data_IF_377006883422
#
_entry.id   IF_377006883422
#
_cell.length_a   1.000
_cell.length_b   1.000
_cell.length_c   1.000
_cell.angle_alpha   90.00
_cell.angle_beta   90.00
_cell.angle_gamma   90.00
#
_symmetry.space_group_name_H-M   'P 1'
#
loop_
_entity.id
_entity.type
_entity.pdbx_description
1 polymer ?
#
# COMPACT_ATOMS: atom_id res chain seq x y z
N UNK A 1 5.89 -10.28 -9.03
CA UNK A 1 5.64 -11.08 -7.83
C UNK A 1 5.86 -10.29 -6.70
N UNK A 2 5.17 -10.40 -5.63
CA UNK A 2 5.83 -9.41 -4.37
C UNK A 2 6.80 -10.26 -2.93
N UNK A 3 7.46 -9.98 -2.63
CA UNK A 3 8.77 -10.38 -2.12
C UNK A 3 8.04 -10.42 -0.41
N UNK A 4 7.60 -11.82 0.22
CA UNK A 4 7.56 -12.51 1.40
C UNK A 4 8.67 -12.23 2.43
N UNK A 5 9.40 -12.23 2.18
CA UNK A 5 10.63 -12.23 3.29
C UNK A 5 10.97 -10.59 3.71
N UNK A 6 10.30 -9.57 2.41
CA UNK A 6 10.72 -8.43 2.57
C UNK A 6 9.44 -8.05 3.54
N UNK A 7 8.68 -8.75 3.46
CA UNK A 7 7.55 -8.37 3.92
C UNK A 7 7.44 -8.21 4.94
N UNK A 8 8.01 -9.59 5.68
CA UNK A 8 8.39 -10.23 6.93
C UNK A 8 8.72 -8.71 7.95
N UNK A 9 10.62 -8.88 7.07
CA UNK A 9 11.45 -7.85 7.55
C UNK A 9 10.65 -6.22 8.15
N UNK A 10 10.00 -5.98 7.30
CA UNK A 10 9.57 -4.61 7.73
C UNK A 10 8.15 -4.62 8.23
N UNK A 11 8.02 -5.73 8.90
CA UNK A 11 6.19 -6.32 9.77
C UNK A 11 5.10 -5.89 8.86
N UNK A 12 4.67 -5.85 7.73
CA UNK A 12 3.85 -6.34 6.83
C UNK A 12 3.46 -7.04 6.97
N UNK A 13 1.97 -7.19 6.45
CA UNK A 13 1.19 -9.16 5.97
C UNK A 13 1.67 -9.57 4.93
N UNK A 14 1.90 -10.97 5.51
CA UNK A 14 2.69 -12.02 4.77
C UNK A 14 1.48 -11.75 3.04
N UNK A 15 2.28 -11.89 1.94
CA UNK A 15 1.64 -11.85 0.19
C UNK A 15 0.95 -12.97 0.55
N UNK A 16 -0.20 -13.05 0.71
CA UNK A 16 -1.41 -14.42 -0.21
C UNK A 16 -0.99 -14.98 -1.13
N UNK A 17 -1.24 -16.46 -1.61
CA UNK A 17 -0.73 -16.78 -3.21
C UNK A 17 -1.59 -15.88 -4.28
N UNK A 18 -2.67 -15.64 -3.79
CA UNK A 18 -3.98 -15.30 -4.62
C UNK A 18 -3.49 -13.41 -4.91
N UNK A 19 -2.72 -13.12 -3.90
CA UNK A 19 -2.74 -11.75 -3.93
C UNK A 19 -1.57 -10.91 -5.17
N UNK A 20 -2.30 -9.98 -5.97
CA UNK A 20 -1.33 -9.71 -6.99
C UNK A 20 -0.95 -8.16 -5.92
N UNK A 21 -0.55 -7.58 -7.11
CA UNK A 21 0.33 -6.16 -6.43
C UNK A 21 -0.64 -5.01 -6.08
N UNK A 22 -1.89 -5.53 -6.38
CA UNK A 22 -3.26 -3.77 -6.37
C UNK A 22 -3.96 -4.52 -5.18
N UNK A 23 -4.42 -5.76 -5.06
CA UNK A 23 -5.04 -6.62 -3.61
C UNK A 23 -4.23 -6.34 -2.54
N UNK A 24 -2.66 -6.73 -2.63
CA UNK A 24 -2.06 -6.73 -1.59
C UNK A 24 -1.56 -5.61 -1.03
N UNK A 25 -1.86 -3.96 -1.94
CA UNK A 25 -1.24 -2.66 -1.79
C UNK A 25 -2.69 -2.23 -0.79
N UNK A 26 -3.88 -3.11 -1.01
CA UNK A 26 -4.97 -2.39 -1.27
C UNK A 26 -5.41 -3.40 0.64
N UNK A 27 -4.99 -4.56 0.53
CA UNK A 27 -4.94 -5.17 2.08
C UNK A 27 -4.20 -4.57 2.96
N UNK A 28 -2.89 -4.25 2.94
CA UNK A 28 -2.19 -3.57 3.83
C UNK A 28 -3.08 -1.96 4.28
N UNK A 29 -3.01 -0.98 3.28
CA UNK A 29 -3.46 0.25 3.49
C UNK A 29 -4.68 -0.17 4.44
N UNK A 30 -5.67 -1.15 4.30
CA UNK A 30 -7.21 -1.50 4.78
C UNK A 30 -6.76 -1.84 6.26
N UNK A 31 -5.68 -1.91 6.38
CA UNK A 31 -5.14 -2.56 7.75
C UNK A 31 -4.98 -1.17 8.76
N UNK A 32 -4.68 -0.14 7.92
CA UNK A 32 -3.91 1.23 8.93
C UNK A 32 -3.02 1.46 8.16
N UNK A 33 -1.66 0.24 8.03
CA UNK A 33 -0.81 0.30 8.00
C UNK A 33 0.17 0.95 6.61
N UNK A 34 0.84 2.44 6.49
CA UNK A 34 1.31 3.30 5.81
C UNK A 34 2.24 2.56 4.75
N UNK A 35 2.21 2.81 3.40
CA UNK A 35 2.93 2.00 2.09
C UNK A 35 3.47 3.21 1.30
N UNK A 36 4.67 3.28 1.45
CA UNK A 36 5.70 4.46 0.40
C UNK A 36 6.46 3.70 -0.75
N UNK A 37 6.29 4.59 -1.70
CA UNK A 37 7.25 4.01 -3.02
C UNK A 37 8.40 3.58 -2.88
N UNK A 38 9.33 3.94 -1.34
CA UNK A 38 10.58 2.92 -1.54
C UNK A 38 10.09 1.92 -0.75
N UNK A 39 9.23 1.40 0.08
CA UNK A 39 9.10 0.36 0.89
C UNK A 39 8.13 -0.45 -0.42
N UNK A 40 7.41 -0.31 -1.25
CA UNK A 40 6.55 -0.83 -2.41
C UNK A 40 7.69 -1.43 -3.12
N UNK A 41 8.66 -0.71 -3.93
CA UNK A 41 9.77 -1.10 -4.40
C UNK A 41 11.19 -2.28 -3.71
N UNK A 42 10.99 -1.83 -2.49
CA UNK A 42 11.85 -3.13 -1.09
C UNK A 42 11.13 -4.37 -1.29
N UNK A 43 9.75 -4.53 -1.46
CA UNK A 43 8.99 -5.78 -1.57
C UNK A 43 8.34 -6.31 -2.64
N UNK A 44 8.89 -5.51 -3.77
CA UNK A 44 8.85 -6.23 -5.23
C UNK A 44 7.42 -5.01 -5.67
N UNK A 45 6.91 -4.30 -5.49
CA UNK A 45 6.00 -3.40 -6.07
C UNK A 45 6.92 -2.53 -7.00
N UNK A 46 6.76 -2.95 -8.27
CA UNK A 46 7.69 -1.60 -9.18
C UNK A 46 7.33 -0.65 -9.22
N UNK A 47 5.98 -0.19 -9.45
CA UNK A 47 5.39 0.85 -9.48
C UNK A 47 4.37 1.65 -8.86
N UNK A 48 3.96 1.78 -7.72
CA UNK A 48 3.46 2.11 -6.93
C UNK A 48 2.21 3.12 -7.59
N UNK A 49 2.59 4.33 -8.51
CA UNK A 49 1.98 5.41 -9.00
C UNK A 49 0.91 5.09 -9.73
N UNK A 50 1.24 4.04 -9.94
CA UNK A 50 -0.05 2.93 -11.57
C UNK A 50 -1.02 2.33 -10.44
N UNK A 51 -0.72 1.78 -9.70
CA UNK A 51 -1.64 0.72 -8.78
C UNK A 51 -2.38 2.29 -8.38
N UNK A 52 -1.98 3.02 -7.75
CA UNK A 52 -2.82 4.42 -6.75
C UNK A 52 -3.43 5.09 -7.92
N UNK A 53 -3.39 4.91 -9.23
CA UNK A 53 -4.33 5.66 -10.82
C UNK A 53 -5.39 4.50 -10.41
N UNK A 54 -5.12 2.91 -10.85
CA UNK A 54 -6.21 2.48 -10.64
C UNK A 54 -7.01 2.29 -9.33
N UNK A 55 -6.60 1.94 -8.32
CA UNK A 55 -7.83 2.15 -7.09
C UNK A 55 -8.51 3.52 -7.27
N UNK A 56 -7.63 4.33 -7.74
CA UNK A 56 -8.56 5.85 -7.29
C UNK A 56 -9.48 5.71 -8.52
N UNK A 57 -9.16 5.16 -9.89
CA UNK A 57 -10.46 5.22 -11.16
C UNK A 57 -11.16 3.55 -10.32
N UNK A 58 -10.99 2.96 -9.50
CA UNK A 58 -12.11 1.88 -9.00
C UNK A 58 -12.78 2.36 -7.80
N UNK A 59 -12.58 3.98 -7.75
CA UNK A 59 -13.25 4.71 -6.32
C UNK A 59 -12.82 4.02 -4.86
N UNK A 60 -11.76 4.28 -4.58
CA UNK A 60 -11.29 3.75 -3.35
C UNK A 60 -11.06 4.69 -3.08
N UNK A 61 -11.52 5.26 -1.95
CA UNK A 61 -11.16 6.52 -0.87
C UNK A 61 -9.89 6.14 0.01
N UNK A 62 -8.94 7.07 -0.73
CA UNK A 62 -7.37 6.41 -0.22
C UNK A 62 -6.77 7.83 0.04
N UNK A 63 -5.48 8.04 1.07
CA UNK A 63 -4.70 9.52 1.01
C UNK A 63 -3.63 9.01 0.70
N UNK A 64 -3.24 9.78 -0.13
CA UNK A 64 -1.89 10.15 -0.62
C UNK A 64 -1.32 11.60 -0.03
N UNK A 65 -0.05 11.35 0.19
CA UNK A 65 0.63 12.42 1.21
C UNK A 65 2.35 11.67 0.13
N UNK A 66 2.97 13.21 0.15
CA UNK A 66 4.23 13.12 -0.51
C UNK A 66 5.10 14.01 1.14
N UNK A 67 6.02 12.99 1.36
CA UNK A 67 7.41 13.03 2.41
C UNK A 67 8.34 12.79 2.28
N UNK A 68 9.42 12.72 2.99
CA UNK A 68 10.68 12.28 2.86
C UNK A 68 11.10 10.69 4.06
N UNK A 69 10.79 10.12 3.19
CA UNK A 69 10.83 8.51 4.19
C UNK A 69 12.27 7.69 4.03
N UNK A 70 12.97 7.15 4.90
CA UNK A 70 14.04 6.75 4.80
C UNK A 70 13.54 5.11 3.81
N UNK A 71 14.55 4.93 2.98
CA UNK A 71 14.74 3.88 2.07
C UNK A 71 15.16 2.61 2.91
N UNK A 72 14.20 1.48 3.05
CA UNK A 72 14.86 -0.02 3.41
C UNK A 72 16.14 -0.38 2.58
N UNK A 73 16.54 0.00 1.26
CA UNK A 73 16.88 -0.87 0.76
C UNK A 73 18.67 -0.19 1.30
N UNK A 74 18.99 1.21 1.17
CA UNK A 74 20.13 1.63 1.33
C UNK A 74 19.78 2.81 2.77
N UNK A 75 19.01 2.63 3.82
CA UNK A 75 19.41 3.31 4.90
C UNK A 75 18.95 5.13 4.26
N UNK A 76 18.95 5.35 3.43
CA UNK A 76 19.11 7.08 2.93
C UNK A 76 17.64 7.72 2.74
N UNK A 77 17.63 8.56 3.46
CA UNK A 77 16.56 9.54 2.75
C UNK A 77 16.53 10.13 1.42
N UNK A 78 15.58 9.53 0.83
CA UNK A 78 16.11 10.49 -0.66
C UNK A 78 15.86 12.24 -0.58
N UNK A 79 16.50 12.49 -1.08
CA UNK A 79 16.32 14.13 -1.13
C UNK A 79 15.35 14.52 -1.92
N UNK A 80 14.34 14.20 -3.26
CA UNK A 80 12.97 14.24 -3.42
C UNK A 80 11.99 13.78 -2.63
N UNK A 81 10.85 14.06 -2.28
CA UNK A 81 9.60 13.47 -1.14
C UNK A 81 9.26 12.21 -2.38
N UNK A 82 8.69 11.46 -1.69
CA UNK A 82 8.18 10.06 -1.64
C UNK A 82 6.31 9.84 -1.74
N UNK A 83 5.87 9.43 -2.69
CA UNK A 83 4.52 8.95 -2.39
C UNK A 83 4.32 8.07 -0.82
N UNK A 84 3.41 8.79 -0.10
CA UNK A 84 3.01 7.59 0.64
C UNK A 84 1.52 7.24 0.65
N UNK A 85 1.25 5.99 0.77
CA UNK A 85 -0.24 5.32 0.41
C UNK A 85 -0.89 5.34 1.50
N UNK A 86 -1.93 5.75 2.32
CA UNK A 86 -2.29 5.35 3.10
C UNK A 86 -3.45 5.20 3.26
N UNK A 87 -4.75 4.94 4.50
CA UNK A 87 -6.22 4.81 4.10
C UNK A 87 -6.70 5.23 6.05
N UNK A 88 -7.23 6.31 6.34
CA UNK A 88 -7.56 6.99 7.33
C UNK A 88 -8.69 5.98 7.97
N UNK A 89 -8.95 5.91 9.55
CA UNK A 89 -10.15 5.18 9.87
C UNK A 89 -11.08 5.20 9.00
N UNK A 90 -11.92 6.86 9.03
CA UNK A 90 -12.95 6.43 8.34
C UNK A 90 -13.12 6.26 6.89
N UNK A 91 -12.01 6.01 6.20
CA UNK A 91 -11.98 5.53 5.31
C UNK A 91 -11.51 3.91 4.79
N UNK A 92 -11.11 2.90 6.41
CA UNK A 92 -11.21 2.03 5.99
C UNK A 92 -12.76 1.43 6.77
N UNK A 93 -13.25 1.88 7.55
CA UNK A 93 -15.00 1.67 7.51
C UNK A 93 -15.26 1.94 6.32
N UNK A 94 -15.65 2.84 5.56
CA UNK A 94 -16.34 2.78 4.62
C UNK A 94 -15.93 1.72 3.24
N UNK A 95 -14.90 1.17 3.55
CA UNK A 95 -14.22 0.13 2.76
C UNK A 95 -15.46 -1.16 3.12
N UNK A 96 -14.96 -1.70 4.17
CA UNK A 96 -15.59 -2.59 5.21
C UNK A 96 -16.94 -2.35 4.95
N UNK A 97 -17.44 -1.33 5.03
CA UNK A 97 -18.89 -1.03 4.94
C UNK A 97 -19.17 -1.58 3.29
N UNK A 98 -18.97 -1.23 2.17
CA UNK A 98 -18.86 -1.09 1.37
C UNK A 98 -18.77 -2.50 0.55
N UNK A 99 -18.04 -2.88 1.28
CA UNK A 99 -17.27 -4.95 1.00
C UNK A 99 -18.65 -5.50 1.75
N UNK A 100 -19.05 -5.40 3.16
CA UNK A 100 -19.88 -5.57 3.57
C UNK A 100 -21.29 -5.96 3.10
N UNK A 101 -21.46 -4.73 2.30
CA UNK A 101 -23.02 -4.61 1.38
C UNK A 101 -22.77 -5.73 -0.17
N UNK A 102 -21.46 -5.64 -0.79
CA UNK A 102 -21.32 -6.75 -1.62
C UNK A 102 -21.60 -8.14 -1.61
N UNK A 103 -21.71 -8.63 -0.53
CA UNK A 103 -21.60 -10.11 0.30
C UNK A 103 -23.14 -10.51 0.94
N UNK A 104 -24.43 -8.98 0.52
CA UNK A 104 -25.62 -9.89 1.13
C UNK A 104 -26.26 -9.59 -0.15
#
# INVERSE_FOLDING_TARGET
MIHADKCIELGLPVPESYHNQLSYVLSVITQGIKLNTRLARYIGIHNLHSLVSTLKYKGYKFTLEHGRVPCPFTGKIPSHPVDILSMSYEQIEAYKNERSRQEN
#
